data_IF_094501279647
#
_entry.id   IF_094501279647
#
_cell.length_a   1.000
_cell.length_b   1.000
_cell.length_c   1.000
_cell.angle_alpha   90.00
_cell.angle_beta   90.00
_cell.angle_gamma   90.00
#
_symmetry.space_group_name_H-M   'P 1'
#
loop_
_entity.id
_entity.type
_entity.pdbx_description
1 polymer ?
#
# COMPACT_ATOMS: atom_id res chain seq x y z
N UNK A 1 6.39 6.39 0.20
CA UNK A 1 4.64 6.25 -0.76
C UNK A 1 4.93 5.18 -1.68
N UNK A 2 3.79 4.34 -2.24
CA UNK A 2 3.75 3.39 -3.40
C UNK A 2 2.84 4.35 -4.13
N UNK A 3 3.68 4.87 -5.63
CA UNK A 3 2.32 5.70 -6.26
C UNK A 3 1.76 5.06 -6.68
N UNK A 4 0.26 6.00 -7.35
CA UNK A 4 -0.61 5.55 -8.14
C UNK A 4 -0.73 4.49 -9.01
N UNK A 5 0.66 5.40 -9.92
CA UNK A 5 1.11 4.76 -11.25
C UNK A 5 1.87 3.30 -10.80
N UNK A 6 2.72 3.09 -9.67
CA UNK A 6 3.04 1.45 -9.62
C UNK A 6 1.87 0.49 -9.33
N UNK A 7 0.82 0.73 -8.36
CA UNK A 7 -0.38 0.23 -7.88
C UNK A 7 -1.00 -0.06 -9.06
N UNK A 8 -1.02 0.58 -10.55
CA UNK A 8 -1.75 0.06 -11.10
C UNK A 8 -0.69 -0.70 -11.71
N UNK A 9 0.38 -0.35 -12.33
CA UNK A 9 1.71 -1.58 -12.73
C UNK A 9 1.36 -3.03 -11.94
N UNK A 10 1.16 -2.90 -10.47
CA UNK A 10 1.26 -4.33 -9.75
C UNK A 10 -0.37 -5.09 -9.96
N UNK A 11 -1.51 -4.60 -10.64
CA UNK A 11 -2.28 -4.84 -10.99
C UNK A 11 -2.72 -5.60 -12.52
N UNK A 12 -1.80 -4.73 -13.25
CA UNK A 12 -1.40 -5.70 -14.82
C UNK A 12 -0.67 -6.00 -14.45
N UNK A 13 0.57 -6.50 -13.68
CA UNK A 13 1.37 -7.57 -14.03
C UNK A 13 0.65 -8.93 -13.35
N UNK A 14 -0.08 -8.73 -12.28
CA UNK A 14 -1.04 -9.57 -11.50
C UNK A 14 -2.16 -10.46 -12.64
N UNK A 15 -2.77 -9.63 -13.50
CA UNK A 15 -3.46 -10.02 -14.01
C UNK A 15 -2.90 -10.78 -15.65
N UNK A 16 -1.52 -10.38 -15.52
CA UNK A 16 -0.71 -11.30 -16.70
C UNK A 16 0.27 -12.66 -16.17
N UNK A 17 -0.39 -12.89 -14.40
CA UNK A 17 0.19 -14.37 -14.19
C UNK A 17 1.24 -13.76 -13.62
N UNK A 18 2.06 -12.95 -13.62
CA UNK A 18 3.37 -12.61 -13.16
C UNK A 18 3.06 -12.96 -11.12
N UNK A 19 4.10 -13.40 -10.89
CA UNK A 19 4.55 -13.83 -9.76
C UNK A 19 5.09 -12.41 -8.50
N UNK A 20 4.58 -12.61 -7.27
CA UNK A 20 4.90 -11.35 -6.55
C UNK A 20 6.18 -10.86 -6.86
N UNK A 21 7.00 -12.06 -6.76
CA UNK A 21 8.75 -11.77 -6.85
C UNK A 21 9.00 -10.73 -8.14
N UNK A 22 8.40 -11.27 -8.89
CA UNK A 22 8.70 -10.81 -10.42
C UNK A 22 7.91 -9.41 -10.58
N UNK A 23 6.98 -9.09 -10.00
CA UNK A 23 6.30 -7.45 -9.73
C UNK A 23 7.01 -7.18 -9.42
N UNK A 24 7.49 -7.23 -7.94
CA UNK A 24 8.79 -6.50 -7.33
C UNK A 24 9.73 -5.91 -7.76
N UNK A 25 10.34 -6.92 -8.72
CA UNK A 25 11.34 -6.92 -9.49
C UNK A 25 11.18 -6.02 -10.62
N UNK A 26 10.35 -6.30 -11.44
CA UNK A 26 9.70 -5.12 -12.35
C UNK A 26 9.37 -3.43 -11.58
N UNK A 27 8.66 -3.33 -10.47
CA UNK A 27 8.02 -2.17 -10.20
C UNK A 27 8.90 -1.55 -9.19
N UNK A 28 10.02 -2.41 -8.87
CA UNK A 28 11.38 -1.33 -7.93
C UNK A 28 10.96 -1.73 -6.73
N UNK A 29 9.71 -2.28 -6.02
CA UNK A 29 9.25 -2.31 -4.50
C UNK A 29 9.24 -3.38 -4.03
N UNK A 30 8.73 -3.25 -2.85
CA UNK A 30 8.57 -4.39 -1.38
C UNK A 30 7.88 -5.33 -2.20
N UNK A 31 7.77 -6.63 -2.00
CA UNK A 31 7.20 -8.03 -2.29
C UNK A 31 5.85 -7.95 -0.92
N UNK A 32 5.61 -7.21 0.06
CA UNK A 32 4.89 -7.19 1.01
C UNK A 32 3.62 -6.07 0.32
N UNK A 33 4.09 -4.90 -0.31
CA UNK A 33 3.60 -3.98 -1.06
C UNK A 33 2.74 -4.24 -1.97
N UNK A 34 3.68 -5.18 -3.22
CA UNK A 34 2.80 -5.69 -4.26
C UNK A 34 1.97 -7.16 -3.68
N UNK A 35 1.64 -7.92 -2.64
CA UNK A 35 1.42 -8.56 -2.42
C UNK A 35 -0.15 -7.74 -1.61
N UNK A 36 0.30 -6.98 -1.49
CA UNK A 36 -1.22 -5.73 -0.69
C UNK A 36 -1.98 -5.26 -1.78
N UNK A 37 -1.49 -5.04 -2.85
CA UNK A 37 -2.39 -4.06 -3.91
C UNK A 37 -2.56 -5.47 -5.04
N UNK A 38 -1.91 -6.51 -5.26
CA UNK A 38 -2.39 -7.56 -5.97
C UNK A 38 -3.47 -8.06 -5.63
N UNK A 39 -4.08 -8.01 -4.23
CA UNK A 39 -4.71 -9.27 -3.50
C UNK A 39 -5.78 -8.08 -3.28
N UNK A 40 -5.71 -6.38 -3.06
CA UNK A 40 -6.98 -5.78 -2.86
C UNK A 40 -7.28 -4.66 -4.30
N UNK A 41 -7.16 -4.94 -5.18
CA UNK A 41 -7.28 -3.80 -6.10
C UNK A 41 -8.52 -2.43 -5.73
N UNK A 42 -9.43 -2.67 -4.80
CA UNK A 42 -10.00 -1.96 -4.43
C UNK A 42 -8.86 -0.72 -4.10
N UNK A 43 -7.73 -0.75 -3.31
CA UNK A 43 -7.33 0.19 -2.23
C UNK A 43 -6.45 0.77 -3.84
N UNK A 44 -6.18 0.75 -4.82
CA UNK A 44 -5.93 1.38 -5.84
C UNK A 44 -6.75 2.87 -6.21
N UNK A 45 -5.45 4.10 -6.49
CA UNK A 45 -6.89 5.14 -6.03
C UNK A 45 -7.09 5.77 -4.58
N UNK A 46 -7.22 4.70 -3.66
CA UNK A 46 -7.71 5.06 -2.17
C UNK A 46 -6.14 5.87 -1.36
N UNK A 47 -6.62 7.02 -0.90
CA UNK A 47 -5.16 8.06 -0.13
C UNK A 47 -5.28 7.02 0.79
N UNK A 48 -4.01 6.68 2.02
CA UNK A 48 -3.61 5.86 3.04
C UNK A 48 -4.92 6.65 3.93
N UNK A 49 -5.32 6.32 4.79
CA UNK A 49 -5.91 6.75 5.90
C UNK A 49 -5.22 7.35 7.09
N UNK A 50 -5.51 8.77 6.82
CA UNK A 50 -4.49 9.55 8.13
C UNK A 50 -4.85 8.62 9.70
N UNK A 51 -3.88 8.19 9.90
CA UNK A 51 -3.88 7.41 11.62
C UNK A 51 -3.93 8.95 12.65
N UNK A 52 -4.65 9.45 13.25
CA UNK A 52 -4.93 10.48 13.95
C UNK A 52 -3.81 9.63 15.02
N UNK A 53 -2.44 9.45 15.11
CA UNK A 53 -2.15 8.96 16.55
C UNK A 53 -1.80 9.89 17.40
N UNK A 54 -2.45 9.86 18.61
CA UNK A 54 -2.10 10.61 19.79
C UNK A 54 -0.64 10.57 20.62
N UNK A 55 -0.20 11.84 20.48
CA UNK A 55 1.33 11.56 21.33
C UNK A 55 1.03 11.02 22.62
N UNK A 56 2.02 10.00 22.49
CA UNK A 56 2.33 9.69 23.89
C UNK A 56 3.28 10.46 24.99
N UNK A 57 3.49 11.99 24.59
CA UNK A 57 4.54 12.65 25.28
C UNK A 57 3.00 13.94 25.96
N UNK A 58 1.82 13.41 25.17
CA UNK A 58 0.73 14.58 25.02
C UNK A 58 0.14 14.38 26.15
N UNK A 59 0.38 14.96 27.54
CA UNK A 59 -0.15 14.79 28.78
C UNK A 59 -1.89 15.53 29.11
N UNK A 60 -2.00 16.01 28.08
CA UNK A 60 -3.80 16.64 27.85
C UNK A 60 -4.58 15.48 27.08
N UNK A 61 -4.04 14.49 26.45
CA UNK A 61 -5.00 13.99 26.08
C UNK A 61 -6.09 12.89 26.97
N UNK A 62 -7.41 13.59 27.13
CA UNK A 62 -8.37 13.92 27.66
C UNK A 62 -9.08 12.75 27.17
N UNK A 63 -9.31 11.54 27.44
CA UNK A 63 -10.43 9.95 27.29
C UNK A 63 -11.71 11.20 27.62
N UNK A 64 -12.83 11.40 26.47
CA UNK A 64 -13.90 11.80 26.77
C UNK A 64 -14.85 10.58 26.69
#
# INVERSE_FOLDING_TARGET
MVSQETKVDIDYFKRRGHSYREIARKTGGDRRSVKKYAENPELIGQRRANVDRLSILDPYVRYS
#
